data_IF_692511136140
#
_entry.id   IF_692511136140
#
_cell.length_a   1.000
_cell.length_b   1.000
_cell.length_c   1.000
_cell.angle_alpha   90.00
_cell.angle_beta   90.00
_cell.angle_gamma   90.00
#
_symmetry.space_group_name_H-M   'P 1'
#
loop_
_entity.id
_entity.type
_entity.pdbx_description
1 polymer ?
#
# COMPACT_ATOMS: atom_id res chain seq x y z
N UNK A 1 -2.20 -33.60 3.45
CA UNK A 1 -1.38 -32.63 3.61
C UNK A 1 -0.77 -32.34 2.14
N UNK A 2 -0.26 -33.17 1.17
CA UNK A 2 0.55 -32.79 -0.23
C UNK A 2 -1.45 -32.28 -0.95
N UNK A 3 -2.73 -33.37 -0.76
CA UNK A 3 -4.47 -33.01 -0.98
C UNK A 3 -4.79 -31.21 -0.52
N UNK A 4 -4.15 -31.02 0.64
CA UNK A 4 -4.68 -29.65 0.91
C UNK A 4 -3.48 -28.39 0.18
N UNK A 5 -2.93 -28.68 -0.08
CA UNK A 5 -1.73 -27.85 -0.88
C UNK A 5 -2.37 -27.78 -2.48
N UNK A 6 -2.94 -28.85 -3.33
CA UNK A 6 -3.50 -28.73 -4.53
C UNK A 6 -4.75 -28.29 -4.33
N UNK A 7 -5.66 -28.84 -3.35
CA UNK A 7 -7.30 -27.86 -3.26
C UNK A 7 -6.70 -26.39 -2.88
N UNK A 8 -5.45 -25.94 -2.27
CA UNK A 8 -5.04 -24.39 -2.24
C UNK A 8 -4.79 -23.47 -3.00
N UNK A 9 -4.35 -24.27 -4.04
CA UNK A 9 -3.38 -23.84 -5.28
C UNK A 9 -5.03 -23.76 -6.34
N UNK A 10 -5.66 -24.64 -6.46
CA UNK A 10 -6.94 -24.70 -7.37
C UNK A 10 -7.64 -24.05 -7.10
N UNK A 11 -8.14 -23.16 -5.87
CA UNK A 11 -8.89 -22.15 -5.51
C UNK A 11 -8.31 -20.84 -5.58
N UNK A 12 -7.00 -20.65 -5.64
CA UNK A 12 -6.57 -19.58 -5.89
C UNK A 12 -6.54 -19.50 -7.48
N UNK A 13 -6.41 -20.52 -8.22
CA UNK A 13 -6.37 -20.32 -9.48
C UNK A 13 -7.94 -20.23 -9.96
N UNK A 14 -9.11 -20.73 -9.41
CA UNK A 14 -10.57 -20.23 -9.39
C UNK A 14 -10.63 -19.33 -9.28
N UNK A 15 -10.16 -18.75 -7.97
CA UNK A 15 -10.69 -17.14 -7.88
C UNK A 15 -9.81 -16.06 -8.89
N UNK A 16 -8.87 -16.41 -9.34
CA UNK A 16 -8.39 -15.61 -10.57
C UNK A 16 -9.15 -15.65 -11.79
N UNK A 17 -9.48 -16.71 -11.98
CA UNK A 17 -10.65 -16.92 -12.57
C UNK A 17 -12.40 -15.79 -12.26
N UNK A 18 -12.64 -15.89 -11.14
CA UNK A 18 -13.60 -15.01 -10.77
C UNK A 18 -13.67 -13.27 -10.46
N UNK A 19 -12.36 -13.16 -10.70
CA UNK A 19 -11.75 -11.19 -10.33
C UNK A 19 -12.08 -11.02 -11.86
N UNK A 20 -11.89 -11.66 -12.74
CA UNK A 20 -12.13 -11.52 -14.31
C UNK A 20 -13.26 -11.19 -14.88
N UNK A 21 -14.47 -11.65 -14.10
CA UNK A 21 -15.90 -11.67 -14.41
C UNK A 21 -16.23 -10.12 -14.33
N UNK A 22 -17.53 -9.98 -15.48
CA UNK A 22 -17.96 -8.45 -15.35
C UNK A 22 -18.75 -8.51 -14.07
N UNK A 23 -18.92 -7.61 -13.39
CA UNK A 23 -19.52 -7.24 -12.34
C UNK A 23 -18.53 -7.02 -10.87
N UNK A 24 -17.27 -7.88 -10.76
CA UNK A 24 -16.40 -8.31 -9.58
C UNK A 24 -15.37 -7.21 -10.21
N UNK A 25 -14.64 -7.44 -11.19
CA UNK A 25 -14.13 -6.49 -12.34
C UNK A 25 -13.86 -5.24 -11.84
N UNK A 26 -14.36 -4.18 -11.14
CA UNK A 26 -14.13 -2.99 -10.81
C UNK A 26 -14.01 -2.56 -9.30
N UNK A 27 -14.24 -4.00 -8.66
CA UNK A 27 -13.35 -4.02 -7.57
C UNK A 27 -11.96 -4.24 -6.78
N UNK A 28 -11.59 -4.55 -8.30
CA UNK A 28 -9.87 -4.99 -8.84
C UNK A 28 -9.47 -3.50 -9.14
N UNK A 29 -10.18 -3.52 -10.45
CA UNK A 29 -9.75 -2.37 -11.11
C UNK A 29 -9.68 -0.56 -10.33
N UNK A 30 -10.69 -0.56 -9.05
CA UNK A 30 -10.79 0.64 -8.53
C UNK A 30 -9.12 0.58 -7.32
N UNK A 31 -9.41 -0.04 -6.37
CA UNK A 31 -8.10 0.10 -6.01
C UNK A 31 -6.58 0.07 -6.47
N UNK A 32 -6.28 -0.75 -7.65
CA UNK A 32 -5.47 -0.47 -8.70
C UNK A 32 -5.30 0.92 -9.25
N UNK A 33 -6.26 1.85 -9.62
CA UNK A 33 -6.30 2.91 -10.09
C UNK A 33 -5.85 3.90 -9.53
N UNK A 34 -6.47 3.83 -7.66
CA UNK A 34 -5.83 4.44 -6.95
C UNK A 34 -4.56 4.52 -6.44
N UNK A 35 -4.38 3.50 -6.52
CA UNK A 35 -3.00 2.89 -6.18
C UNK A 35 -1.60 3.62 -7.34
N UNK A 36 -2.31 3.61 -8.16
CA UNK A 36 -1.15 3.62 -9.57
C UNK A 36 -1.23 5.35 -9.90
N UNK A 37 -2.49 6.29 -8.97
CA UNK A 37 -2.26 7.49 -8.84
C UNK A 37 -1.69 7.99 -7.60
N UNK A 38 -1.90 7.64 -6.47
CA UNK A 38 -0.88 7.68 -5.88
C UNK A 38 0.50 7.24 -5.56
N UNK A 39 0.72 6.68 -5.83
CA UNK A 39 2.25 5.69 -5.99
C UNK A 39 3.17 6.99 -7.31
N UNK A 40 2.05 7.38 -8.72
CA UNK A 40 2.30 8.05 -9.45
C UNK A 40 2.68 9.64 -8.97
N UNK A 41 1.68 10.49 -8.17
CA UNK A 41 1.82 11.24 -6.93
C UNK A 41 3.13 11.46 -6.40
N UNK A 42 3.12 10.47 -5.43
CA UNK A 42 4.44 10.27 -4.85
C UNK A 42 6.06 10.62 -5.63
N UNK A 43 5.71 9.48 -6.82
CA UNK A 43 7.05 9.54 -7.46
C UNK A 43 7.51 11.49 -8.38
N UNK A 44 6.43 11.67 -8.95
CA UNK A 44 6.09 13.19 -9.42
C UNK A 44 6.57 14.07 -7.73
N UNK A 45 5.73 14.54 -7.05
CA UNK A 45 5.71 14.87 -5.93
C UNK A 45 7.76 14.83 -5.58
N UNK A 46 8.26 13.50 -5.26
CA UNK A 46 9.39 13.34 -4.55
C UNK A 46 10.37 14.03 -5.93
N UNK A 47 10.39 13.75 -6.91
CA UNK A 47 10.94 14.25 -8.43
C UNK A 47 11.05 16.02 -8.33
N UNK A 48 10.08 16.34 -8.01
CA UNK A 48 9.70 18.09 -8.18
C UNK A 48 10.29 18.68 -6.65
N UNK A 49 10.58 17.90 -5.68
CA UNK A 49 11.46 18.06 -4.56
C UNK A 49 12.62 18.01 -4.44
N UNK A 50 13.31 16.94 -5.35
CA UNK A 50 14.60 16.32 -5.17
C UNK A 50 15.67 17.59 -5.29
N UNK A 51 15.48 18.42 -6.24
CA UNK A 51 16.64 19.63 -6.52
C UNK A 51 16.62 20.40 -5.74
N UNK A 52 15.16 21.18 -5.51
CA UNK A 52 15.59 21.84 -4.48
C UNK A 52 16.46 21.53 -2.77
N UNK A 53 15.62 20.40 -2.57
CA UNK A 53 16.14 19.45 -1.60
C UNK A 53 17.94 19.60 -1.32
N UNK A 54 18.43 19.08 -2.46
CA UNK A 54 19.82 19.26 -2.53
C UNK A 54 20.20 20.68 -2.55
N UNK A 55 19.71 21.40 -3.32
CA UNK A 55 19.93 22.86 -3.86
C UNK A 55 20.21 23.37 -1.76
N UNK A 56 18.99 23.68 -1.42
CA UNK A 56 18.84 23.68 0.29
C UNK A 56 20.25 23.59 1.32
N UNK A 57 20.52 21.82 0.77
CA UNK A 57 21.39 21.43 1.54
C UNK A 57 23.17 21.62 0.96
N UNK A 58 22.82 22.19 -0.17
CA UNK A 58 24.24 22.82 -0.54
C UNK A 58 24.30 24.12 -0.11
N UNK A 59 23.71 24.73 -0.04
CA UNK A 59 23.83 25.95 0.81
C UNK A 59 24.52 26.29 2.07
N UNK A 60 24.87 25.56 2.71
CA UNK A 60 25.36 25.21 3.48
C UNK A 60 26.88 25.10 3.85
N UNK A 61 27.23 24.77 2.81
CA UNK A 61 28.20 23.95 2.49
C UNK A 61 29.52 24.75 1.62
N UNK A 62 30.49 25.48 1.68
CA UNK A 62 31.65 25.84 1.39
C UNK A 62 32.00 25.04 -0.13
N UNK A 63 32.18 25.96 -0.71
CA UNK A 63 32.61 25.56 -2.80
C UNK A 63 33.68 24.44 -2.50
N UNK A 64 34.86 24.74 -1.59
CA UNK A 64 35.57 23.35 -1.96
C UNK A 64 35.19 22.16 -1.22
N UNK A 65 34.02 21.75 -1.17
CA UNK A 65 33.38 20.63 -0.27
C UNK A 65 32.31 20.50 -1.38
N UNK A 66 32.07 20.74 -2.46
CA UNK A 66 31.39 20.59 -3.58
C UNK A 66 31.14 19.20 -3.87
N UNK A 67 32.23 18.79 -3.83
CA UNK A 67 32.15 17.00 -3.98
C UNK A 67 30.48 16.59 -2.84
N UNK A 68 30.61 16.77 -1.78
CA UNK A 68 29.61 16.42 -0.85
C UNK A 68 28.10 16.32 -1.65
N UNK A 69 28.12 17.33 -3.11
CA UNK A 69 26.50 16.88 -3.58
C UNK A 69 26.34 15.59 -4.05
N UNK A 70 27.62 14.63 -4.31
CA UNK A 70 26.90 13.44 -4.93
C UNK A 70 26.71 12.45 -3.32
N UNK A 71 27.53 12.81 -2.53
CA UNK A 71 27.00 11.95 -1.46
C UNK A 71 25.59 12.45 -0.62
N UNK A 72 25.00 13.71 -1.28
CA UNK A 72 23.82 13.70 -0.43
C UNK A 72 22.60 13.88 -1.25
N UNK A 73 22.82 13.83 -2.69
CA UNK A 73 22.05 13.47 -3.87
C UNK A 73 22.19 11.58 -3.56
N UNK A 74 22.79 10.66 -3.60
CA UNK A 74 22.85 9.55 -2.92
C UNK A 74 21.57 9.14 -1.94
N UNK A 75 21.96 9.78 -0.83
CA UNK A 75 21.77 10.20 0.65
C UNK A 75 20.48 10.45 0.57
N UNK A 76 19.48 11.56 -0.16
CA UNK A 76 17.98 12.22 -0.45
C UNK A 76 17.83 11.55 -1.80
N UNK A 77 18.07 10.42 -2.51
CA UNK A 77 17.55 9.24 -3.08
C UNK A 77 17.07 8.41 -2.74
N UNK A 78 17.99 7.72 -1.15
CA UNK A 78 17.86 6.46 -0.80
C UNK A 78 16.68 7.02 0.32
N UNK A 79 16.74 8.17 0.99
CA UNK A 79 15.75 8.28 1.86
C UNK A 79 14.28 8.81 1.21
N UNK A 80 14.29 8.99 -0.03
CA UNK A 80 12.94 9.11 -0.40
C UNK A 80 12.29 8.28 -1.06
N UNK A 81 13.48 7.27 -1.32
CA UNK A 81 12.55 5.80 -1.81
C UNK A 81 12.30 4.80 -0.35
N UNK A 82 13.14 4.99 0.56
CA UNK A 82 13.00 3.90 1.82
C UNK A 82 11.28 5.01 2.49
N UNK A 83 11.07 6.59 2.56
CA UNK A 83 9.85 7.20 2.73
C UNK A 83 8.55 6.66 1.83
N UNK A 84 9.23 6.71 0.50
CA UNK A 84 8.15 5.96 -0.32
C UNK A 84 7.92 4.80 0.07
N UNK A 85 8.51 3.69 -0.07
CA UNK A 85 8.38 2.36 0.42
C UNK A 85 7.23 1.91 1.87
N UNK A 86 7.86 2.95 2.33
CA UNK A 86 7.00 2.60 4.04
C UNK A 86 5.91 3.16 4.09
N UNK A 87 5.68 4.20 3.52
CA UNK A 87 4.55 4.86 3.46
C UNK A 87 3.48 4.43 2.32
N UNK A 88 3.88 4.00 1.21
CA UNK A 88 2.78 3.59 0.13
C UNK A 88 2.83 2.37 0.59
N UNK A 89 3.01 1.33 1.34
CA UNK A 89 2.71 -0.16 1.53
C UNK A 89 1.29 0.03 2.69
N UNK A 90 1.55 0.64 3.87
CA UNK A 90 0.02 0.97 4.17
C UNK A 90 -0.95 1.86 3.75
N UNK A 91 -0.41 2.77 2.83
CA UNK A 91 -1.88 3.30 1.98
C UNK A 91 -2.07 2.82 1.25
N UNK A 92 -1.68 2.16 0.54
CA UNK A 92 -1.81 0.90 -0.65
C UNK A 92 -2.89 -0.22 -0.22
N UNK A 93 -2.82 -0.80 1.59
CA UNK A 93 -2.99 -1.68 2.17
C UNK A 93 -5.06 -0.96 2.78
N UNK A 94 -4.55 0.49 2.87
CA UNK A 94 -5.75 1.14 3.58
C UNK A 94 -7.45 1.47 2.73
N UNK A 95 -6.59 1.21 1.24
CA UNK A 95 -7.37 1.73 0.24
C UNK A 95 -7.60 0.55 -0.32
N UNK A 96 -6.86 -0.48 -0.20
CA UNK A 96 -7.41 -1.96 -1.10
C UNK A 96 -8.58 -2.15 0.10
N UNK A 97 -8.67 -2.34 0.82
CA UNK A 97 -9.35 -2.96 2.40
C UNK A 97 -10.75 -2.91 2.11
N UNK A 98 -11.42 -1.55 1.74
CA UNK A 98 -13.01 -1.50 1.17
C UNK A 98 -13.37 -2.54 0.15
N UNK A 99 -12.59 -2.45 -0.69
CA UNK A 99 -12.25 -2.89 -1.96
C UNK A 99 -12.76 -4.66 -2.06
N UNK A 100 -11.40 -4.53 -0.98
CA UNK A 100 -11.60 -6.50 -1.15
C UNK A 100 -12.68 -7.11 -0.15
N UNK A 101 -13.02 -6.35 0.65
CA UNK A 101 -14.32 -6.72 1.22
C UNK A 101 -15.24 -6.64 0.37
N UNK A 102 -15.77 -5.73 0.11
CA UNK A 102 -16.85 -5.46 -0.89
C UNK A 102 -16.95 -6.47 -2.14
N UNK A 103 -15.63 -6.48 -2.79
CA UNK A 103 -15.65 -7.86 -3.88
C UNK A 103 -15.61 -9.10 -2.85
N UNK A 104 -15.27 -9.71 -1.60
CA UNK A 104 -15.70 -10.91 -1.10
C UNK A 104 -17.03 -10.87 -1.07
N UNK A 105 -18.17 -9.95 -0.78
CA UNK A 105 -19.19 -10.18 -0.60
C UNK A 105 -19.75 -10.69 -2.10
N UNK A 106 -19.31 -9.78 -3.31
CA UNK A 106 -19.86 -9.67 -4.76
C UNK A 106 -19.60 -11.37 -5.38
N UNK A 107 -18.22 -12.29 -4.53
CA UNK A 107 -17.73 -13.45 -4.96
C UNK A 107 -18.53 -14.31 -3.85
N UNK A 108 -19.31 -14.29 -2.70
CA UNK A 108 -20.12 -15.28 -2.03
C UNK A 108 -21.55 -14.85 -2.57
N UNK A 109 -22.57 -14.08 -2.98
CA UNK A 109 -23.14 -13.85 -3.41
C UNK A 109 -22.97 -14.75 -4.99
N UNK A 110 -22.60 -14.59 -5.92
CA UNK A 110 -22.24 -15.15 -6.82
C UNK A 110 -22.00 -17.05 -6.86
N UNK A 111 -21.65 -17.88 -5.77
CA UNK A 111 -21.32 -19.28 -5.59
C UNK A 111 -22.41 -19.08 -4.82
N UNK A 112 -23.23 -18.67 -4.07
CA UNK A 112 -23.93 -18.71 -2.76
C UNK A 112 -25.38 -18.95 -3.47
N UNK A 113 -25.91 -17.51 -4.15
CA UNK A 113 -27.00 -17.50 -4.86
C UNK A 113 -27.59 -16.50 -4.05
N UNK A 114 -27.71 -16.54 -3.00
CA UNK A 114 -27.92 -15.46 -1.51
C UNK A 114 -27.27 -14.23 -1.19
N UNK A 115 -28.17 -12.82 -1.36
CA UNK A 115 -27.57 -11.94 -0.96
C UNK A 115 -27.04 -12.07 0.18
N UNK A 116 -25.67 -11.45 0.22
CA UNK A 116 -24.85 -11.06 1.15
C UNK A 116 -24.83 -9.82 1.69
N UNK A 117 -25.80 -9.14 2.14
CA UNK A 117 -25.90 -7.80 2.71
C UNK A 117 -25.53 -7.80 3.66
N UNK A 118 -24.13 -7.37 4.15
CA UNK A 118 -23.24 -6.70 5.56
C UNK A 118 -23.78 -5.38 5.98
N UNK A 119 -24.77 -4.69 6.43
CA UNK A 119 -25.23 -3.66 6.93
C UNK A 119 -23.96 -2.56 7.07
N UNK A 120 -22.32 -2.98 6.68
CA UNK A 120 -21.61 -2.28 6.88
C UNK A 120 -21.40 -0.88 6.10
N UNK A 121 -21.09 0.58 6.40
CA UNK A 121 -21.16 1.41 5.24
C UNK A 121 -19.86 1.18 4.85
N UNK A 122 -19.34 1.56 3.85
CA UNK A 122 -18.02 1.83 3.44
C UNK A 122 -16.85 2.62 3.91
N UNK A 123 -17.54 3.91 4.93
CA UNK A 123 -16.90 4.45 5.83
C UNK A 123 -16.14 3.67 6.89
N UNK A 124 -17.36 2.74 6.95
CA UNK A 124 -16.86 1.89 8.39
C UNK A 124 -15.64 1.05 7.94
N UNK A 125 -15.47 0.17 7.17
CA UNK A 125 -14.37 -0.36 6.09
C UNK A 125 -13.51 0.66 6.55
N UNK A 126 -13.36 1.64 5.43
CA UNK A 126 -12.19 2.55 5.32
C UNK A 126 -11.66 3.30 7.07
N UNK A 127 -12.49 3.26 8.08
CA UNK A 127 -12.18 3.64 9.15
C UNK A 127 -11.00 2.27 9.83
N UNK A 128 -12.08 1.08 10.12
CA UNK A 128 -11.20 -0.08 10.81
C UNK A 128 -10.19 -0.37 10.32
N UNK A 129 -10.04 -0.19 8.96
CA UNK A 129 -8.58 -0.41 7.99
C UNK A 129 -7.39 0.68 8.62
N UNK A 130 -7.93 2.13 8.96
CA UNK A 130 -7.15 3.03 9.27
C UNK A 130 -6.42 2.19 10.90
N UNK A 131 -7.28 2.32 11.49
CA UNK A 131 -7.40 1.72 12.55
C UNK A 131 -6.36 0.29 12.78
N UNK A 132 -6.65 -0.63 12.13
CA UNK A 132 -6.03 -2.02 11.92
C UNK A 132 -4.51 -1.55 11.37
N UNK A 133 -3.76 -0.79 10.90
CA UNK A 133 -3.06 -0.39 9.85
C UNK A 133 -1.90 0.31 10.90
N UNK A 134 -2.81 1.43 12.02
CA UNK A 134 -2.07 2.38 12.99
C UNK A 134 -1.50 1.89 14.21
N UNK A 135 -2.91 0.32 14.91
CA UNK A 135 -2.87 -0.86 15.69
C UNK A 135 -1.48 -1.08 15.07
N UNK A 136 -1.00 -1.67 14.10
CA UNK A 136 -0.25 -2.86 13.52
C UNK A 136 1.28 -1.90 13.64
N UNK A 137 1.16 -0.48 13.64
CA UNK A 137 2.30 -0.01 13.51
C UNK A 137 2.41 0.47 15.25
N UNK A 138 1.71 0.88 15.84
CA UNK A 138 1.53 1.14 17.18
C UNK A 138 2.34 -0.70 17.65
N UNK A 139 2.06 -1.13 17.37
CA UNK A 139 2.52 -2.86 18.25
C UNK A 139 4.22 -3.38 17.48
N UNK A 140 4.48 -2.97 16.30
CA UNK A 140 6.17 -2.67 15.76
C UNK A 140 6.87 -1.76 16.82
N UNK A 141 6.12 -0.78 16.89
CA UNK A 141 6.55 0.44 17.80
C UNK A 141 7.44 -0.31 19.23
N UNK A 142 6.49 -0.12 19.34
CA UNK A 142 6.24 -0.99 20.95
C UNK A 142 6.97 -2.32 21.08
N UNK A 143 7.03 -3.28 20.09
CA UNK A 143 7.66 -4.68 20.46
C UNK A 143 9.51 -3.98 19.61
N UNK A 144 9.46 -3.05 18.47
CA UNK A 144 11.10 -2.26 18.58
C UNK A 144 11.91 -1.72 19.88
N UNK A 145 10.82 -1.00 20.89
CA UNK A 145 11.31 -0.21 21.68
C UNK A 145 11.62 -1.45 22.75
N UNK A 146 10.67 -2.85 23.26
CA UNK A 146 11.55 -3.95 23.92
C UNK A 146 12.55 -4.51 23.58
N UNK A 147 12.98 -4.80 21.44
CA UNK A 147 14.05 -5.15 21.74
C UNK A 147 15.73 -4.10 21.71
N UNK A 148 15.42 -2.96 21.95
CA UNK A 148 16.29 -1.98 22.42
C UNK A 148 17.04 -1.72 23.48
N UNK A 149 15.93 -2.38 24.39
CA UNK A 149 16.14 -2.43 25.84
C UNK A 149 16.90 -4.19 26.23
#
# INVERSE_FOLDING_TARGET
>A
MISDIMTGSYMLARGLKLIRKPGIRRYVIMPLLINILLFGGLIWFGYAQFAPLVDSAMSWVPEFLDFLRWIIWILITSMTAIVVFFTFTPLANIVAAPFNALMSEKIEEMMTGNPVNTDISFMALVSSSIRSQLGKLLYILLWSAGLML
#
